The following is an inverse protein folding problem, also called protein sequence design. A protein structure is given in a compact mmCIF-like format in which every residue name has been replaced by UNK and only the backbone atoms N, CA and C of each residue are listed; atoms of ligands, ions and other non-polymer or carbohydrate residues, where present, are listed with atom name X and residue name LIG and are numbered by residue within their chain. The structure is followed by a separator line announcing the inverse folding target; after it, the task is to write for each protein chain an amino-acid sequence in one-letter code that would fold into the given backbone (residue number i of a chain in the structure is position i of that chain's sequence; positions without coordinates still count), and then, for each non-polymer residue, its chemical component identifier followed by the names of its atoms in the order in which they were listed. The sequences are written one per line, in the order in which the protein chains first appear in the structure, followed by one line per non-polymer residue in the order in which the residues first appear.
data_IF_263507595171
#
_entry.id   IF_263507595171
#
_cell.length_a   1.000
_cell.length_b   1.000
_cell.length_c   1.000
_cell.angle_alpha   90.00
_cell.angle_beta   90.00
_cell.angle_gamma   90.00
#
_symmetry.space_group_name_H-M   'P 1'
#
loop_
_entity.id
_entity.type
_entity.pdbx_description
1 polymer ?
#
# COMPACT_ATOMS: atom_id res chain seq x y z
N UNK A 1 -7.18 -28.32 6.17
CA UNK A 1 -8.39 -26.74 5.87
C UNK A 1 -9.29 -27.07 6.06
N UNK A 2 -10.63 -26.52 6.54
CA UNK A 2 -11.88 -26.43 6.06
C UNK A 2 -12.40 -26.58 5.03
N UNK A 3 -13.05 -26.70 4.63
CA UNK A 3 -13.65 -27.10 3.07
C UNK A 3 -14.31 -26.17 2.43
N UNK A 4 -14.94 -25.13 3.02
CA UNK A 4 -15.61 -23.85 2.68
C UNK A 4 -14.27 -23.24 2.36
N UNK A 5 -12.96 -22.97 2.69
CA UNK A 5 -11.72 -21.98 2.78
C UNK A 5 -10.84 -22.63 1.50
N UNK A 6 -11.04 -23.52 1.08
CA UNK A 6 -10.15 -24.64 0.06
C UNK A 6 -10.80 -24.40 -1.26
N UNK A 7 -12.11 -24.16 -1.52
CA UNK A 7 -13.61 -24.02 -2.77
C UNK A 7 -13.38 -22.47 -3.03
N UNK A 8 -13.44 -21.44 -1.28
CA UNK A 8 -13.10 -20.12 -1.79
C UNK A 8 -11.93 -19.71 -2.25
N UNK A 9 -11.04 -20.67 -2.29
CA UNK A 9 -9.63 -20.69 -2.74
C UNK A 9 -9.33 -20.79 -4.35
N UNK A 10 -10.13 -21.86 -4.09
CA UNK A 10 -10.16 -22.48 -5.74
C UNK A 10 -10.84 -21.83 -6.91
N UNK A 11 -11.64 -21.36 -6.23
CA UNK A 11 -12.63 -20.41 -7.17
C UNK A 11 -12.35 -18.85 -7.44
N UNK A 12 -11.01 -18.53 -6.56
CA UNK A 12 -10.21 -17.64 -6.58
C UNK A 12 -8.71 -17.88 -7.09
N UNK A 13 -8.57 -18.81 -7.45
CA UNK A 13 -7.29 -19.39 -8.55
C UNK A 13 -7.19 -19.28 -9.67
N UNK A 14 -6.53 -18.82 -10.25
CA UNK A 14 -6.61 -18.66 -12.00
C UNK A 14 -6.29 -19.97 -12.46
N UNK A 15 -5.89 -20.15 -13.45
CA UNK A 15 -5.39 -21.12 -14.74
C UNK A 15 -4.02 -21.96 -13.82
N UNK A 16 -3.51 -21.18 -13.24
CA UNK A 16 -2.83 -22.01 -12.50
C UNK A 16 -2.98 -22.89 -10.87
N UNK A 17 -3.83 -22.66 -11.25
CA UNK A 17 -5.19 -23.64 -10.10
C UNK A 17 -4.39 -23.05 -8.69
N UNK A 18 -5.30 -24.00 -7.57
CA UNK A 18 -4.99 -24.17 -6.01
C UNK A 18 -4.12 -23.99 -5.55
N UNK A 19 -2.86 -24.42 -5.94
CA UNK A 19 -1.57 -24.79 -5.00
C UNK A 19 -0.41 -23.53 -5.08
N UNK A 20 -0.92 -23.05 -6.86
CA UNK A 20 -0.27 -21.63 -7.45
C UNK A 20 -0.84 -20.67 -6.40
N UNK A 21 -1.96 -20.56 -6.50
CA UNK A 21 -2.86 -19.13 -5.76
C UNK A 21 -1.90 -19.04 -4.29
N UNK A 22 -2.24 -20.30 -3.55
CA UNK A 22 -2.04 -20.46 -2.04
C UNK A 22 -0.24 -20.28 -1.97
N UNK A 23 0.30 -20.95 -2.89
CA UNK A 23 2.00 -19.86 -2.71
C UNK A 23 2.12 -18.92 -2.64
N UNK A 24 1.07 -18.45 -3.66
CA UNK A 24 1.53 -16.71 -4.23
C UNK A 24 0.96 -16.03 -3.18
N UNK A 25 -0.04 -16.22 -2.50
CA UNK A 25 -0.63 -15.87 -1.32
C UNK A 25 0.16 -15.38 -0.03
N UNK A 26 1.03 -17.03 0.32
CA UNK A 26 1.74 -16.93 1.02
C UNK A 26 3.07 -16.51 1.29
N UNK A 27 3.53 -16.07 -0.06
CA UNK A 27 4.79 -15.07 -0.22
C UNK A 27 4.15 -13.32 -0.20
N UNK A 28 3.15 -13.52 -0.71
CA UNK A 28 2.24 -11.81 -0.64
C UNK A 28 2.23 -11.68 1.72
N UNK A 29 1.84 -12.80 2.09
CA UNK A 29 1.85 -12.58 3.28
C UNK A 29 3.09 -12.09 4.28
N UNK A 30 4.05 -12.84 3.90
CA UNK A 30 5.61 -12.74 4.51
C UNK A 30 6.38 -11.34 3.58
N UNK A 31 5.44 -10.88 2.56
CA UNK A 31 5.78 -9.64 2.24
C UNK A 31 5.41 -8.49 3.11
N UNK A 32 4.22 -8.70 3.15
CA UNK A 32 3.32 -8.16 4.24
C UNK A 32 3.85 -8.06 5.64
N UNK A 33 4.70 -8.84 6.44
CA UNK A 33 4.77 -9.54 7.75
C UNK A 33 6.35 -8.36 7.78
N UNK A 34 7.09 -8.95 7.08
CA UNK A 34 8.22 -7.81 6.46
C UNK A 34 8.22 -6.40 6.48
N UNK A 35 7.27 -5.94 5.62
CA UNK A 35 6.51 -4.36 5.80
C UNK A 35 6.10 -4.30 7.14
N UNK A 36 4.96 -4.86 7.65
CA UNK A 36 4.73 -4.41 9.07
C UNK A 36 6.39 -3.94 10.41
N UNK A 37 6.87 -5.40 9.80
CA UNK A 37 8.13 -4.93 10.84
C UNK A 37 9.28 -3.85 10.89
N UNK A 38 9.41 -3.14 9.27
CA UNK A 38 10.11 -2.17 9.23
C UNK A 38 9.47 -1.13 9.55
N UNK A 39 7.43 -0.83 9.56
CA UNK A 39 6.78 0.04 9.82
C UNK A 39 6.94 0.27 11.57
N UNK A 40 7.23 -1.00 11.80
CA UNK A 40 7.13 -0.78 13.65
C UNK A 40 8.23 -0.12 13.78
N UNK A 41 9.40 -0.11 13.36
CA UNK A 41 10.68 0.34 13.66
C UNK A 41 10.68 1.55 13.56
N UNK A 42 10.39 2.25 12.37
CA UNK A 42 10.03 3.49 11.77
C UNK A 42 9.15 3.94 12.93
N UNK A 43 8.08 3.63 13.24
CA UNK A 43 7.19 4.39 13.61
C UNK A 43 7.84 4.38 15.68
N UNK A 44 8.51 3.67 15.59
CA UNK A 44 9.07 3.51 17.36
C UNK A 44 10.35 4.64 17.16
N UNK A 45 11.11 4.49 15.81
CA UNK A 45 12.01 6.11 15.72
C UNK A 45 11.41 7.48 15.92
N UNK A 46 10.31 7.78 14.83
CA UNK A 46 9.58 9.00 14.65
C UNK A 46 8.42 9.17 14.74
N UNK A 47 7.59 8.32 15.56
CA UNK A 47 5.95 8.34 16.20
C UNK A 47 5.25 7.94 15.01
N UNK A 48 4.22 7.35 14.90
CA UNK A 48 3.24 6.68 14.60
C UNK A 48 2.38 8.00 13.00
N UNK A 49 2.35 8.00 12.24
CA UNK A 49 2.09 9.29 10.73
C UNK A 49 0.53 9.18 11.22
N UNK A 50 0.05 10.41 11.37
CA UNK A 50 -1.15 10.22 11.13
C UNK A 50 -1.99 10.98 10.07
N UNK A 51 -3.64 10.27 9.35
CA UNK A 51 -3.94 11.33 8.49
C UNK A 51 -3.74 12.16 8.32
N UNK A 52 -4.46 13.05 9.35
CA UNK A 52 -4.26 14.75 9.11
C UNK A 52 -3.14 15.47 8.25
N UNK A 53 -1.94 14.76 9.02
CA UNK A 53 -0.56 14.87 8.73
C UNK A 53 -0.08 14.56 7.03
N UNK A 54 -0.66 13.16 7.04
CA UNK A 54 -0.64 13.31 5.60
C UNK A 54 -1.68 14.24 4.51
N UNK A 55 -2.83 14.36 5.01
CA UNK A 55 -3.94 15.24 4.39
C UNK A 55 -3.11 16.40 3.96
N UNK A 56 -2.52 17.18 5.38
CA UNK A 56 -2.01 18.43 5.21
C UNK A 56 -0.61 18.24 4.67
N UNK A 57 0.06 17.38 4.37
CA UNK A 57 1.15 17.25 2.99
C UNK A 57 0.46 17.12 1.68
N UNK A 58 -0.26 16.78 1.46
CA UNK A 58 -1.00 16.24 0.08
C UNK A 58 -1.17 17.89 -0.04
N UNK A 59 -2.14 18.67 0.75
CA UNK A 59 -2.53 20.01 0.23
C UNK A 59 -1.40 20.92 -0.12
N UNK A 60 -0.42 21.32 1.17
CA UNK A 60 0.63 21.50 0.39
C UNK A 60 1.54 21.24 -0.82
N UNK A 61 1.38 20.27 -1.28
CA UNK A 61 1.76 19.16 -2.24
C UNK A 61 0.96 20.21 -3.51
N UNK A 62 -0.46 20.20 -3.34
CA UNK A 62 -1.00 20.27 -4.37
C UNK A 62 -1.08 21.76 -4.35
N UNK A 63 -1.13 22.44 -3.61
CA UNK A 63 -0.60 23.89 -3.37
C UNK A 63 0.48 24.51 -4.23
N UNK A 64 1.56 23.78 -3.85
CA UNK A 64 2.86 24.12 -4.34
C UNK A 64 3.10 23.97 -6.19
N UNK A 65 2.31 22.86 -6.82
CA UNK A 65 2.24 22.32 -7.73
C UNK A 65 1.34 23.68 -8.47
N UNK A 66 0.19 24.53 -8.14
CA UNK A 66 -0.60 25.27 -8.73
C UNK A 66 0.46 26.59 -8.91
N UNK A 67 1.03 26.48 -7.51
CA UNK A 67 1.78 27.91 -8.01
C UNK A 67 2.80 27.53 -8.87
N UNK A 68 3.42 26.56 -9.46
CA UNK A 68 4.69 26.10 -10.10
C UNK A 68 4.07 26.85 -11.43
N UNK A 69 2.70 26.19 -11.54
CA UNK A 69 2.10 26.24 -13.11
C UNK A 69 1.60 27.70 -13.41
N UNK A 70 1.23 28.33 -11.98
CA UNK A 70 0.98 29.50 -12.79
C UNK A 70 1.62 30.55 -13.25
N UNK A 71 3.12 30.34 -11.99
CA UNK A 71 4.47 31.68 -12.22
C UNK A 71 5.41 30.69 -13.42
N UNK A 72 5.20 29.51 -14.38
CA UNK A 72 5.41 29.40 -15.14
C UNK A 72 4.87 30.51 -16.73
N UNK A 73 3.43 29.98 -16.33
CA UNK A 73 2.12 31.05 -17.42
C UNK A 73 2.46 32.67 -17.30
N UNK A 74 2.83 32.96 -16.25
CA UNK A 74 3.38 34.31 -15.88
C UNK A 74 5.14 34.85 -16.45
N UNK A 75 5.55 33.95 -16.95
CA UNK A 75 7.00 34.11 -17.29
C UNK A 75 7.10 34.06 -19.35
N UNK A 76 5.72 33.82 -19.89
CA UNK A 76 5.68 34.03 -21.29
C UNK A 76 4.97 35.28 -22.10
#
# INVERSE_FOLDING_TARGET
MPRDIAEAAKARSGPSGLSAYVAAAVARQIERDNLNELILVAEAEHGPIADEEIQALRDQLHQARRQQAQGGADAT
#
